data_IF_131900914630
#
_entry.id   IF_131900914630
#
_cell.length_a   1.000
_cell.length_b   1.000
_cell.length_c   1.000
_cell.angle_alpha   90.00
_cell.angle_beta   90.00
_cell.angle_gamma   90.00
#
_symmetry.space_group_name_H-M   'P 1'
#
loop_
_entity.id
_entity.type
_entity.pdbx_description
1 polymer ?
#
# COMPACT_ATOMS: atom_id res chain seq x y z
N UNK A 1 19.72 19.25 12.40
CA UNK A 1 18.72 19.90 11.90
C UNK A 1 17.64 19.25 12.65
N UNK A 2 16.64 19.94 13.37
CA UNK A 2 15.76 19.83 14.65
C UNK A 2 14.36 19.41 13.53
N UNK A 3 13.73 18.06 13.37
CA UNK A 3 12.70 17.66 12.79
C UNK A 3 11.93 17.70 13.56
N UNK A 4 11.27 19.01 12.91
CA UNK A 4 9.20 19.26 13.59
C UNK A 4 8.70 17.89 13.39
N UNK A 5 8.28 17.65 14.35
CA UNK A 5 7.17 16.50 14.12
C UNK A 5 5.98 17.27 12.79
N UNK A 6 5.95 17.24 12.12
CA UNK A 6 5.18 17.66 10.56
C UNK A 6 3.86 17.06 10.77
N UNK A 7 2.73 17.47 11.01
CA UNK A 7 1.40 16.07 10.87
C UNK A 7 1.29 15.52 9.57
N UNK A 8 0.80 14.35 9.85
CA UNK A 8 0.03 13.49 8.72
C UNK A 8 -1.13 14.33 8.08
N UNK A 9 -0.97 14.72 7.12
CA UNK A 9 -2.17 15.26 6.61
C UNK A 9 -3.07 14.19 5.25
N UNK A 10 -4.23 14.21 5.27
CA UNK A 10 -5.14 14.12 4.13
C UNK A 10 -5.78 15.05 3.65
N UNK A 11 -5.39 14.98 1.71
CA UNK A 11 -5.96 15.66 1.34
C UNK A 11 -7.21 15.22 0.32
N UNK A 12 -8.44 15.79 0.15
CA UNK A 12 -9.58 15.50 -0.52
C UNK A 12 -10.54 14.19 -0.03
N UNK A 13 -10.01 12.95 0.28
CA UNK A 13 -10.68 12.06 0.74
C UNK A 13 -9.85 10.89 2.01
N UNK A 14 -10.13 10.41 2.71
CA UNK A 14 -9.66 9.45 3.44
C UNK A 14 -9.52 7.83 2.48
N UNK A 15 -8.67 7.09 2.12
CA UNK A 15 -8.33 6.02 2.20
C UNK A 15 -9.90 4.73 2.65
N UNK A 16 -9.61 3.64 2.18
CA UNK A 16 -10.40 2.27 2.89
C UNK A 16 -9.45 1.80 3.02
N UNK A 17 -9.40 1.11 4.45
CA UNK A 17 -9.02 0.51 5.10
C UNK A 17 -9.08 -1.40 5.16
N UNK A 18 -8.46 -2.01 5.17
CA UNK A 18 -6.77 -2.19 4.97
C UNK A 18 -6.36 -1.98 3.78
N UNK A 19 -5.22 -1.30 3.96
CA UNK A 19 -4.67 -1.04 2.87
C UNK A 19 -3.21 -1.13 2.83
N UNK A 20 -2.25 -1.35 1.37
CA UNK A 20 -1.38 -1.55 1.19
C UNK A 20 0.28 -0.72 0.90
N UNK A 21 0.86 -0.27 1.48
CA UNK A 21 2.07 0.82 0.95
C UNK A 21 3.37 0.16 0.52
N UNK A 22 3.79 0.50 -0.61
CA UNK A 22 4.69 -0.14 -1.43
C UNK A 22 6.02 0.64 -1.11
N UNK A 23 6.94 0.58 -0.54
CA UNK A 23 8.22 0.74 -0.43
C UNK A 23 9.00 -0.18 -1.75
N UNK A 24 10.45 0.45 -1.86
CA UNK A 24 11.26 -0.49 -2.71
C UNK A 24 11.36 -1.69 -2.18
N UNK A 25 12.13 -2.20 -0.52
CA UNK A 25 12.20 -2.77 -0.15
C UNK A 25 11.16 -3.94 0.12
N UNK A 26 9.96 -3.22 0.62
CA UNK A 26 8.92 -4.48 0.64
C UNK A 26 7.73 -3.78 0.29
N UNK A 27 6.55 -4.66 0.84
CA UNK A 27 5.14 -4.22 1.06
C UNK A 27 4.45 -4.26 2.40
N UNK A 28 3.83 -3.27 2.88
CA UNK A 28 3.59 -3.08 4.05
C UNK A 28 2.53 -2.82 4.27
N UNK A 29 1.23 -3.21 5.93
CA UNK A 29 -0.06 -3.02 5.91
C UNK A 29 -0.03 -2.21 6.85
N UNK A 30 -1.41 -1.72 6.50
CA UNK A 30 -1.62 -0.56 7.57
C UNK A 30 -4.13 -1.14 7.39
N UNK A 31 -3.72 -0.67 8.70
CA UNK A 31 -5.47 -1.28 8.97
C UNK A 31 -5.89 0.19 9.55
N UNK A 32 -5.43 0.98 9.72
CA UNK A 32 -5.75 2.36 10.28
C UNK A 32 -4.79 3.25 10.28
N UNK A 33 -5.47 4.82 10.24
CA UNK A 33 -4.58 5.58 9.91
C UNK A 33 -3.22 5.94 10.60
N UNK A 34 -3.34 5.69 12.17
CA UNK A 34 -1.77 5.49 12.03
C UNK A 34 -0.99 4.46 12.07
N UNK A 35 -1.06 3.50 11.75
CA UNK A 35 -0.87 2.37 10.95
C UNK A 35 -0.06 3.12 9.96
N UNK A 36 -0.73 3.69 8.69
CA UNK A 36 -1.11 4.78 7.59
C UNK A 36 0.26 5.12 7.87
N UNK A 37 0.81 6.28 8.54
CA UNK A 37 1.29 7.33 8.99
C UNK A 37 2.17 6.42 9.02
N UNK A 38 2.81 5.45 9.94
CA UNK A 38 3.96 4.62 10.40
C UNK A 38 4.28 4.16 9.34
N UNK A 39 3.80 3.69 8.26
CA UNK A 39 4.33 3.14 6.78
C UNK A 39 4.82 3.81 6.25
N UNK A 40 4.21 4.97 5.54
CA UNK A 40 4.64 5.50 4.70
C UNK A 40 5.83 6.60 5.38
N UNK A 41 5.51 7.14 6.48
CA UNK A 41 6.95 7.73 7.00
C UNK A 41 7.99 6.50 6.90
N UNK A 42 8.36 5.15 6.79
CA UNK A 42 9.39 4.61 7.09
C UNK A 42 9.54 3.73 5.70
N UNK A 43 8.46 4.28 4.39
CA UNK A 43 8.24 3.39 3.36
C UNK A 43 9.83 4.39 2.65
N UNK A 44 10.23 3.54 1.90
CA UNK A 44 11.31 4.80 0.47
C UNK A 44 10.41 4.44 -0.40
N UNK A 45 10.85 5.52 -1.29
CA UNK A 45 9.83 5.60 -2.69
C UNK A 45 10.58 5.27 -3.90
N UNK A 46 10.26 4.65 -5.06
CA UNK A 46 10.90 4.15 -6.31
C UNK A 46 12.22 5.00 -6.63
N UNK A 47 12.89 4.40 -7.63
CA UNK A 47 14.07 5.96 -7.76
C UNK A 47 13.54 6.82 -8.98
N UNK A 48 12.39 6.35 -9.22
CA UNK A 48 11.57 7.17 -10.42
C UNK A 48 10.81 7.99 -10.24
N UNK A 49 10.34 7.76 -8.65
CA UNK A 49 9.61 8.67 -8.02
C UNK A 49 9.60 9.46 -6.80
N UNK A 50 9.09 10.61 -6.43
CA UNK A 50 8.84 11.28 -5.19
C UNK A 50 7.92 10.50 -4.53
N UNK A 51 6.83 9.72 -4.47
CA UNK A 51 5.95 9.58 -4.21
C UNK A 51 5.99 8.12 -3.69
N UNK A 52 4.98 7.87 -2.35
CA UNK A 52 4.94 6.53 -2.03
C UNK A 52 3.73 6.18 -2.43
N UNK A 53 3.64 4.93 -2.90
CA UNK A 53 2.02 4.25 -3.38
C UNK A 53 1.52 3.50 -2.04
N UNK A 54 0.36 3.91 -1.91
CA UNK A 54 -0.54 3.13 -1.23
C UNK A 54 -1.63 2.58 -1.63
N UNK A 55 -2.35 1.29 -1.68
CA UNK A 55 -3.47 0.96 -2.49
C UNK A 55 -4.78 0.21 -1.64
N UNK A 56 -5.63 1.34 -1.52
CA UNK A 56 -6.78 1.23 -0.33
C UNK A 56 -7.69 0.02 -0.41
N UNK A 57 -8.33 -0.77 0.71
CA UNK A 57 -8.98 -2.00 -0.20
C UNK A 57 -10.12 -1.56 -1.21
N UNK A 58 -10.42 -0.65 -1.63
CA UNK A 58 -10.87 -0.06 -3.03
C UNK A 58 -10.45 -0.94 -4.64
N UNK A 59 -8.84 -1.08 -4.00
CA UNK A 59 -8.07 -0.78 -4.92
C UNK A 59 -7.70 0.28 -5.62
N UNK A 60 -7.70 1.42 -5.04
CA UNK A 60 -7.66 2.91 -5.81
C UNK A 60 -6.02 3.31 -4.81
N UNK A 61 -5.75 3.79 -5.54
CA UNK A 61 -4.03 4.38 -5.25
C UNK A 61 -4.45 5.44 -4.60
N UNK A 62 -3.24 5.85 -3.84
CA UNK A 62 -3.70 7.27 -2.99
C UNK A 62 -1.80 7.50 -2.97
N UNK A 63 -1.37 8.70 -3.22
CA UNK A 63 -0.17 8.88 -3.28
C UNK A 63 0.68 9.76 -2.30
N UNK A 64 1.64 9.25 -1.33
CA UNK A 64 1.93 10.06 -0.11
C UNK A 64 3.27 10.82 -0.80
N UNK A 65 3.48 12.05 -0.43
CA UNK A 65 4.74 12.79 -0.63
C UNK A 65 5.39 13.35 0.89
N UNK A 66 6.25 12.40 0.75
CA UNK A 66 7.69 12.97 2.35
C UNK A 66 7.73 14.34 2.34
N UNK A 67 7.90 14.60 1.71
CA UNK A 67 8.37 16.50 1.70
C UNK A 67 7.03 16.83 1.75
N UNK A 68 5.82 17.15 1.43
CA UNK A 68 4.44 17.90 2.21
C UNK A 68 3.90 17.22 3.37
N UNK A 69 4.54 15.39 3.82
CA UNK A 69 3.94 15.14 4.85
C UNK A 69 2.11 14.70 4.39
N UNK A 70 1.73 14.75 3.01
CA UNK A 70 0.36 14.57 2.89
C UNK A 70 -0.18 13.45 2.14
N UNK A 71 -0.84 12.49 2.29
CA UNK A 71 -1.31 11.71 1.42
C UNK A 71 -2.81 11.91 0.89
N UNK A 72 -2.81 12.06 -0.58
CA UNK A 72 -3.88 12.45 -1.30
C UNK A 72 -4.19 11.11 -2.40
N UNK A 73 -5.51 10.80 -2.44
CA UNK A 73 -6.15 10.02 -3.70
C UNK A 73 -4.66 10.19 -5.07
N UNK A 74 -4.51 9.50 -5.48
CA UNK A 74 -3.93 9.17 -7.06
C UNK A 74 -4.94 9.75 -7.98
N UNK A 75 -3.83 9.94 -9.24
CA UNK A 75 -4.80 10.18 -10.32
C UNK A 75 -4.86 9.26 -11.24
N UNK A 76 -4.54 7.75 -10.87
CA UNK A 76 -4.32 6.93 -11.74
C UNK A 76 -6.02 6.84 -12.21
N UNK A 77 -5.90 6.50 -13.81
CA UNK A 77 -7.38 6.66 -14.41
C UNK A 77 -7.83 4.61 -14.59
N UNK A 78 -6.85 3.54 -13.63
CA UNK A 78 -6.87 2.49 -13.95
C UNK A 78 -6.78 1.80 -12.43
N UNK A 79 -7.91 0.85 -11.95
CA UNK A 79 -7.66 0.29 -10.32
C UNK A 79 -6.78 -0.73 -10.36
N UNK A 80 -6.42 -0.93 -9.45
CA UNK A 80 -5.20 -1.95 -9.62
C UNK A 80 -6.22 -3.49 -9.81
N UNK A 81 -6.17 -3.87 -10.58
CA UNK A 81 -6.45 -5.31 -10.77
C UNK A 81 -6.22 -6.44 -9.84
N UNK A 82 -7.04 -7.78 -9.33
CA UNK A 82 -6.47 -8.91 -8.54
C UNK A 82 -4.92 -9.29 -9.37
N UNK A 83 -5.03 -9.56 -10.43
CA UNK A 83 -3.67 -9.92 -11.23
C UNK A 83 -2.41 -9.24 -10.75
N UNK A 84 -2.62 -8.54 -11.09
CA UNK A 84 -1.78 -6.79 -10.68
C UNK A 84 -1.06 -6.90 -9.06
N UNK A 85 -2.17 -6.78 -8.35
CA UNK A 85 -1.80 -7.21 -6.82
C UNK A 85 -1.16 -8.83 -6.33
N UNK A 86 -1.77 -9.46 -7.31
CA UNK A 86 -1.38 -10.92 -6.43
C UNK A 86 0.44 -10.88 -7.36
N UNK A 87 0.58 -10.44 -8.35
CA UNK A 87 2.09 -10.40 -9.00
C UNK A 87 2.75 -9.64 -7.97
N UNK A 88 2.31 -8.49 -7.60
CA UNK A 88 2.91 -7.41 -6.58
C UNK A 88 3.43 -8.09 -5.12
N UNK A 89 2.37 -8.81 -4.74
CA UNK A 89 2.82 -9.32 -3.51
C UNK A 89 3.95 -10.54 -4.21
N UNK A 90 3.83 -11.21 -4.71
CA UNK A 90 4.28 -12.69 -5.03
C UNK A 90 5.60 -12.20 -5.26
N UNK A 91 5.60 -11.28 -6.25
CA UNK A 91 7.20 -10.08 -6.39
C UNK A 91 7.64 -9.47 -5.40
N UNK A 92 7.18 -9.33 -4.10
CA UNK A 92 7.68 -8.89 -2.83
C UNK A 92 8.18 -9.72 -2.45
N UNK A 93 7.28 -10.88 -2.14
CA UNK A 93 7.90 -11.89 -0.74
C UNK A 93 8.57 -13.48 -1.40
N UNK A 94 8.83 -13.03 -2.66
CA UNK A 94 9.92 -13.85 -2.88
C UNK A 94 11.52 -13.90 -2.28
N UNK A 95 11.66 -12.93 -1.47
CA UNK A 95 12.67 -13.06 -0.52
C UNK A 95 12.51 -13.37 0.82
N UNK A 96 11.46 -13.54 1.18
CA UNK A 96 11.17 -13.56 2.94
C UNK A 96 10.03 -14.54 3.34
N UNK A 97 9.56 -14.91 2.41
CA UNK A 97 8.14 -16.00 2.77
C UNK A 97 7.87 -17.15 1.80
N UNK A 98 8.13 -18.47 1.88
CA UNK A 98 7.55 -19.28 1.41
C UNK A 98 6.31 -19.57 0.33
N UNK A 99 5.15 -18.29 1.36
CA UNK A 99 4.05 -18.34 1.02
C UNK A 99 3.40 -17.60 -0.13
N UNK A 100 3.35 -18.11 -1.72
CA UNK A 100 2.90 -17.71 -2.93
C UNK A 100 1.68 -17.29 -2.56
N UNK A 101 0.67 -16.52 -3.05
CA UNK A 101 -0.78 -15.83 -3.55
C UNK A 101 -1.09 -16.72 -4.74
N UNK A 102 -1.42 -18.02 -4.26
CA UNK A 102 -2.40 -18.87 -5.68
C UNK A 102 -3.41 -18.00 -6.37
N UNK A 103 -2.82 -17.95 -7.81
CA UNK A 103 -3.97 -17.74 -9.11
C UNK A 103 -5.37 -18.25 -9.03
N UNK A 104 -5.07 -19.38 -8.22
CA UNK A 104 -6.79 -19.72 -7.93
C UNK A 104 -7.81 -18.97 -7.22
N UNK A 105 -6.68 -17.79 -6.56
CA UNK A 105 -7.94 -16.72 -5.84
C UNK A 105 -8.25 -15.32 -6.75
N UNK A 106 -8.12 -15.96 -8.39
CA UNK A 106 -8.53 -14.80 -9.29
C UNK A 106 -9.83 -14.79 -9.30
N UNK A 107 -10.71 -16.21 -9.45
CA UNK A 107 -11.82 -16.16 -9.87
C UNK A 107 -12.63 -16.33 -8.31
N UNK A 108 -12.38 -16.80 -7.36
CA UNK A 108 -13.13 -16.71 -5.96
C UNK A 108 -13.23 -15.60 -4.90
N UNK A 109 -12.08 -14.84 -5.20
CA UNK A 109 -12.13 -13.74 -3.66
C UNK A 109 -13.21 -12.28 -4.76
N UNK A 110 -13.32 -11.79 -3.87
CA UNK A 110 -13.44 -10.24 -4.56
C UNK A 110 -12.40 -9.28 -3.92
N UNK A 111 -11.87 -8.37 -4.78
CA UNK A 111 -11.24 -7.35 -4.86
C UNK A 111 -10.40 -7.01 -3.60
N UNK A 112 -11.96 -6.39 -2.47
CA UNK A 112 -11.27 -6.04 -1.04
C UNK A 112 -11.04 -6.93 -0.47
N UNK A 113 -11.08 -8.42 -0.39
CA UNK A 113 -11.30 -9.43 0.34
C UNK A 113 -9.75 -10.05 -0.19
N UNK A 114 -9.47 -9.76 -1.48
CA UNK A 114 -8.00 -10.10 -1.69
C UNK A 114 -6.82 -9.17 -1.11
N UNK A 115 -7.30 -7.63 -0.86
CA UNK A 115 -6.69 -7.04 -0.33
C UNK A 115 -6.68 -7.22 0.63
N UNK A 116 -7.54 -7.35 1.95
CA UNK A 116 -7.53 -7.74 3.80
C UNK A 116 -6.87 -9.18 3.39
N UNK A 117 -6.77 -10.05 2.69
CA UNK A 117 -5.63 -11.25 2.80
C UNK A 117 -4.42 -10.87 2.68
N UNK A 118 -3.73 -10.00 1.46
CA UNK A 118 -2.53 -10.09 1.32
C UNK A 118 -2.21 -9.09 2.73
N UNK A 119 -2.77 -7.93 3.05
CA UNK A 119 -2.43 -7.13 4.36
C UNK A 119 -2.37 -7.90 5.65
N UNK A 120 -3.08 -8.92 5.67
CA UNK A 120 -3.09 -10.14 7.30
C UNK A 120 -1.71 -10.90 6.65
N UNK A 121 -1.49 -11.22 5.51
CA UNK A 121 -0.12 -11.92 5.35
C UNK A 121 1.21 -11.17 5.41
N UNK A 122 0.85 -10.21 5.16
CA UNK A 122 2.15 -8.88 5.57
C UNK A 122 2.48 -8.98 7.08
N UNK A 123 1.62 -8.81 7.89
CA UNK A 123 1.29 -8.81 9.75
C UNK A 123 2.14 -9.63 9.80
N UNK A 124 1.90 -10.90 10.02
CA UNK A 124 2.30 -12.09 10.43
C UNK A 124 4.47 -12.06 9.75
#
# INVERSE_FOLDING_TARGET
MSQKQRDFNILFRKPGYPLIVISVDKLMAAFNIKELAACCISARPAEDRDIIIAIDSTGEEFWYSPENYVITPGFAFKKWTKKRLIELYNDSNSVNNDTKYSAKSLSSKRLTQLISDICNLLKS
#
